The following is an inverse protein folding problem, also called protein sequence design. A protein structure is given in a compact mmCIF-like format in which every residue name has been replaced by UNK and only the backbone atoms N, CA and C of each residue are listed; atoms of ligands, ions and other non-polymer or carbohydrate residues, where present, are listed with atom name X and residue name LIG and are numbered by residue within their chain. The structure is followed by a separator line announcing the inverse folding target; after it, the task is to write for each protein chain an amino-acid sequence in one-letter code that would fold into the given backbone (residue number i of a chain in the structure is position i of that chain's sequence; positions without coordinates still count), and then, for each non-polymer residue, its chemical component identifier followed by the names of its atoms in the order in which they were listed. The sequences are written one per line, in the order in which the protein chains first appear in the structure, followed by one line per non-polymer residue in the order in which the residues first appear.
data_IF_635753280470
#
_entry.id   IF_635753280470
#
_cell.length_a   1.000
_cell.length_b   1.000
_cell.length_c   1.000
_cell.angle_alpha   90.00
_cell.angle_beta   90.00
_cell.angle_gamma   90.00
#
_symmetry.space_group_name_H-M   'P 1'
#
loop_
_entity.id
_entity.type
_entity.pdbx_description
1 polymer ?
#
# COMPACT_ATOMS: atom_id res chain seq x y z
N UNK A 1 -4.55 14.39 -7.58
CA UNK A 1 -5.11 13.30 -6.34
C UNK A 1 -6.97 13.37 -6.69
N UNK A 2 -7.62 13.91 -7.08
CA UNK A 2 -8.91 13.14 -7.51
C UNK A 2 -9.46 11.98 -8.19
N UNK A 3 -8.13 11.70 -9.79
CA UNK A 3 -7.86 10.54 -10.14
C UNK A 3 -7.85 9.56 -8.93
N UNK A 4 -6.98 9.56 -7.99
CA UNK A 4 -6.35 8.60 -7.43
C UNK A 4 -7.56 8.44 -6.19
N UNK A 5 -8.23 8.99 -6.22
CA UNK A 5 -9.58 9.30 -5.43
C UNK A 5 -10.53 8.37 -6.20
N UNK A 6 -10.39 8.53 -7.57
CA UNK A 6 -11.28 7.54 -8.44
C UNK A 6 -11.27 6.17 -8.25
N UNK A 7 -9.70 5.80 -8.29
CA UNK A 7 -9.04 4.61 -8.19
C UNK A 7 -8.89 3.45 -7.04
N UNK A 8 -9.13 4.58 -6.02
CA UNK A 8 -9.06 4.23 -3.99
C UNK A 8 -11.05 4.02 -4.32
N UNK A 9 -11.84 4.63 -5.03
CA UNK A 9 -13.08 4.34 -4.87
C UNK A 9 -13.76 2.54 -5.37
N UNK A 10 -12.40 2.33 -6.99
CA UNK A 10 -12.97 0.97 -7.27
C UNK A 10 -12.05 -0.35 -6.76
N UNK A 11 -11.09 0.17 -5.90
CA UNK A 11 -10.78 -0.67 -4.74
C UNK A 11 -11.67 -0.58 -3.65
N UNK A 12 -12.17 0.40 -3.19
CA UNK A 12 -13.22 -0.31 -2.45
C UNK A 12 -14.56 -0.91 -2.62
N UNK A 13 -14.97 -0.82 -3.96
CA UNK A 13 -15.84 -1.84 -4.73
C UNK A 13 -15.72 -2.73 -4.74
N UNK A 14 -14.16 -3.54 -4.86
CA UNK A 14 -13.90 -4.64 -5.39
C UNK A 14 -13.58 -5.36 -4.15
N UNK A 15 -13.96 -4.64 -3.02
CA UNK A 15 -13.37 -5.12 -1.31
C UNK A 15 -12.06 -4.77 -0.84
N UNK A 16 -11.11 -4.36 -1.51
CA UNK A 16 -9.77 -3.93 -1.10
C UNK A 16 -9.92 -2.83 -0.60
N UNK A 17 -9.08 -2.50 0.61
CA UNK A 17 -8.38 -0.73 0.87
C UNK A 17 -8.53 0.04 0.14
N UNK A 18 -9.51 1.40 0.59
CA UNK A 18 -9.25 2.02 -0.75
C UNK A 18 -8.57 2.84 -0.92
N UNK A 19 -7.44 2.42 -1.40
CA UNK A 19 -6.22 3.00 -1.88
C UNK A 19 -5.98 3.61 -3.42
N UNK A 20 -5.86 4.67 -4.34
CA UNK A 20 -5.26 4.55 -5.23
C UNK A 20 -3.55 6.10 -5.22
N UNK A 21 -3.26 5.05 -6.53
CA UNK A 21 -2.19 6.33 -6.95
C UNK A 21 -2.02 6.51 -8.46
N UNK A 22 -1.60 7.47 -8.48
CA UNK A 22 -0.87 8.04 -9.74
C UNK A 22 0.38 8.12 -9.76
N UNK A 23 1.10 7.94 -11.31
CA UNK A 23 2.75 8.65 -11.47
C UNK A 23 2.22 9.37 -12.71
N UNK A 24 3.02 10.39 -12.62
CA UNK A 24 2.71 11.63 -13.21
C UNK A 24 4.22 12.11 -14.11
N UNK A 25 4.06 12.27 -14.75
CA UNK A 25 5.43 13.22 -15.67
C UNK A 25 4.83 14.01 -16.75
N UNK A 26 5.33 15.15 -16.22
CA UNK A 26 4.96 16.57 -17.14
C UNK A 26 3.84 17.25 -17.65
N UNK A 27 2.82 16.46 -16.34
CA UNK A 27 1.21 16.65 -16.32
C UNK A 27 0.65 15.22 -16.96
N UNK A 28 1.31 14.52 -17.49
CA UNK A 28 0.43 13.17 -17.75
C UNK A 28 0.75 12.37 -17.08
N UNK A 29 -0.42 11.75 -16.96
CA UNK A 29 -0.68 10.15 -15.62
C UNK A 29 0.23 8.77 -16.99
N UNK A 30 1.17 8.53 -16.39
CA UNK A 30 2.13 7.35 -16.80
C UNK A 30 1.89 5.58 -16.18
N UNK A 31 1.31 6.25 -14.81
CA UNK A 31 1.27 5.09 -14.36
C UNK A 31 -0.14 4.89 -13.25
N UNK A 32 -0.94 4.30 -13.22
CA UNK A 32 -1.98 4.18 -12.16
C UNK A 32 -2.11 2.67 -11.89
N UNK A 33 -2.67 2.66 -10.72
CA UNK A 33 -2.52 2.01 -9.72
C UNK A 33 -3.66 1.85 -8.23
N UNK A 34 -4.39 0.77 -8.11
CA UNK A 34 -5.48 0.73 -6.65
C UNK A 34 -4.92 -0.44 -5.84
N UNK A 35 -5.48 -0.50 -4.62
CA UNK A 35 -5.20 -1.90 -3.82
C UNK A 35 -5.84 -2.98 -4.51
N UNK A 36 -5.00 -4.07 -4.55
CA UNK A 36 -5.12 -5.17 -5.32
C UNK A 36 -4.42 -6.56 -4.26
N UNK A 37 -4.06 -6.50 -3.41
CA UNK A 37 -3.80 -7.24 -2.09
C UNK A 37 -4.34 -8.91 -2.13
N UNK A 38 -5.31 -8.84 -1.90
CA UNK A 38 -6.58 -9.74 -1.85
C UNK A 38 -6.88 -10.35 -3.13
N UNK A 39 -7.21 -9.29 -4.30
CA UNK A 39 -7.59 -9.91 -6.07
C UNK A 39 -6.30 -10.72 -6.36
N UNK A 40 -5.14 -10.21 -6.23
CA UNK A 40 -4.18 -10.91 -7.18
C UNK A 40 -3.20 -11.40 -5.94
N UNK A 41 -3.64 -12.08 -4.68
CA UNK A 41 -2.91 -12.75 -3.56
C UNK A 41 -1.01 -12.38 -3.45
N UNK A 42 -1.00 -10.71 -3.31
CA UNK A 42 0.55 -10.41 -3.65
C UNK A 42 0.53 -9.64 -2.32
N UNK A 43 1.01 -9.77 -1.36
CA UNK A 43 1.12 -8.97 -0.13
C UNK A 43 1.37 -7.37 -0.22
N UNK A 44 2.29 -7.22 -1.63
CA UNK A 44 3.21 -6.09 -2.34
C UNK A 44 2.21 -5.12 -2.99
N UNK A 45 0.94 -5.85 -3.28
CA UNK A 45 0.05 -5.44 -4.50
C UNK A 45 -0.61 -4.11 -4.27
N UNK A 46 0.57 -2.99 -3.08
CA UNK A 46 -0.20 -1.74 -2.99
C UNK A 46 -0.58 -1.01 -4.02
N UNK A 47 -1.59 0.41 -3.98
CA UNK A 47 -1.60 1.07 -5.11
C UNK A 47 -0.27 1.94 -5.60
N UNK A 48 0.44 2.18 -4.63
CA UNK A 48 1.93 2.85 -5.15
C UNK A 48 2.59 1.91 -5.84
N UNK A 49 2.74 0.30 -5.20
CA UNK A 49 3.56 -0.43 -6.28
C UNK A 49 2.96 -0.81 -7.76
N UNK A 50 1.67 -0.43 -7.49
CA UNK A 50 1.19 -1.26 -8.81
C UNK A 50 1.45 0.05 -9.63
N UNK A 51 0.98 1.20 -9.45
CA UNK A 51 1.28 2.36 -10.12
C UNK A 51 2.98 3.38 -10.29
N UNK A 52 3.77 2.56 -9.86
CA UNK A 52 5.28 2.34 -9.95
C UNK A 52 5.58 1.14 -11.02
N UNK A 53 5.05 -0.03 -10.76
CA UNK A 53 4.80 -0.96 -11.77
C UNK A 53 4.77 -0.46 -13.22
N UNK A 54 2.99 0.01 -13.42
CA UNK A 54 3.03 0.32 -14.09
C UNK A 54 3.71 1.95 -15.59
N UNK A 55 3.86 2.56 -14.30
CA UNK A 55 4.61 3.80 -14.76
C UNK A 55 6.21 3.31 -15.47
N UNK A 56 7.10 2.74 -14.91
CA UNK A 56 7.83 1.97 -14.99
C UNK A 56 8.44 0.94 -16.48
N UNK A 57 6.99 0.21 -16.48
CA UNK A 57 6.79 -0.66 -17.62
C UNK A 57 6.42 0.60 -19.40
N UNK A 58 5.41 1.14 -18.75
CA UNK A 58 5.35 2.58 -19.89
C UNK A 58 6.66 3.27 -20.30
N UNK A 59 7.27 3.50 -19.40
CA UNK A 59 8.32 4.73 -19.37
C UNK A 59 10.03 3.50 -20.31
N UNK A 60 9.54 2.30 -19.65
CA UNK A 60 10.96 1.31 -20.14
C UNK A 60 12.18 1.90 -19.12
N UNK A 61 12.12 2.42 -18.03
CA UNK A 61 12.84 2.50 -16.98
C UNK A 61 12.24 2.41 -15.55
N UNK A 62 12.37 1.49 -14.78
CA UNK A 62 12.35 1.38 -13.80
C UNK A 62 13.19 2.91 -12.43
N UNK A 63 13.74 3.38 -12.93
CA UNK A 63 13.87 5.03 -12.47
C UNK A 63 13.43 5.60 -12.86
N UNK A 64 12.26 6.92 -12.06
CA UNK A 64 11.24 7.76 -12.85
C UNK A 64 11.76 8.98 -12.16
N UNK A 65 12.96 9.62 -12.42
CA UNK A 65 13.22 11.12 -11.77
C UNK A 65 12.64 12.30 -11.58
N UNK A 66 12.16 11.91 -12.86
CA UNK A 66 11.32 13.20 -13.42
C UNK A 66 10.07 13.24 -12.79
N UNK A 67 9.43 12.14 -12.49
CA UNK A 67 8.13 11.47 -11.96
C UNK A 67 7.71 11.88 -10.75
N UNK A 68 6.45 12.45 -10.52
CA UNK A 68 6.00 12.53 -9.22
C UNK A 68 4.14 11.44 -9.04
N UNK A 69 4.24 11.48 -7.98
CA UNK A 69 3.55 10.45 -7.34
C UNK A 69 2.59 10.82 -6.40
N UNK A 70 1.35 10.71 -6.70
CA UNK A 70 0.13 11.06 -5.87
C UNK A 70 -0.67 9.78 -5.81
N UNK A 71 -0.89 9.65 -4.27
CA UNK A 71 -1.63 8.56 -3.30
C UNK A 71 -2.64 8.77 -2.63
N UNK A 72 -3.70 8.38 -2.24
CA UNK A 72 -4.91 8.38 -1.30
C UNK A 72 -4.27 8.42 0.13
N UNK A 73 -3.60 7.34 0.32
CA UNK A 73 -3.40 7.09 1.86
C UNK A 73 -1.60 7.64 2.05
N UNK A 74 -1.08 8.56 3.25
CA UNK A 74 0.00 8.55 3.33
C UNK A 74 0.88 7.12 3.56
N UNK A 75 2.21 6.63 2.60
CA UNK A 75 2.60 5.56 2.15
C UNK A 75 3.55 4.80 3.69
N UNK A 76 3.10 4.04 3.26
CA UNK A 76 3.84 2.52 4.67
C UNK A 76 5.70 2.61 3.58
N UNK A 77 6.20 1.95 4.91
CA UNK A 77 7.88 1.48 4.96
C UNK A 77 8.20 1.02 3.36
N UNK A 78 7.19 -0.05 3.06
CA UNK A 78 7.38 -0.87 1.91
C UNK A 78 7.45 -0.15 0.88
N UNK A 79 6.56 0.53 0.65
CA UNK A 79 5.70 1.90 -0.62
C UNK A 79 7.10 3.07 -0.75
N UNK A 80 7.30 3.75 0.68
CA UNK A 80 8.07 4.55 0.47
C UNK A 80 9.67 3.97 -0.24
N UNK A 81 10.30 3.06 0.52
CA UNK A 81 11.33 2.82 0.00
C UNK A 81 11.44 2.14 -1.63
N UNK A 82 10.39 1.72 -2.06
CA UNK A 82 10.18 1.24 -3.27
C UNK A 82 10.12 2.85 -4.46
N UNK A 83 9.29 3.79 -3.77
CA UNK A 83 9.64 5.08 -4.12
C UNK A 83 11.00 6.22 -4.20
N UNK A 84 11.59 5.59 -2.90
CA UNK A 84 13.11 6.01 -3.42
C UNK A 84 13.99 5.13 -4.04
N UNK A 85 13.62 4.13 -4.39
CA UNK A 85 14.66 2.84 -5.46
C UNK A 85 13.70 3.33 -6.97
N UNK A 86 13.01 3.65 -7.27
CA UNK A 86 12.42 4.91 -8.41
C UNK A 86 13.28 6.08 -8.36
N UNK A 87 13.49 6.76 -7.87
CA UNK A 87 14.24 7.84 -7.35
C UNK A 87 12.78 9.24 -8.18
N UNK A 88 11.54 8.64 -7.25
CA UNK A 88 11.16 9.84 -7.74
C UNK A 88 11.51 11.34 -7.17
N UNK A 89 10.68 12.67 -8.00
CA UNK A 89 10.83 13.86 -7.97
C UNK A 89 10.14 14.26 -6.71
N UNK A 90 8.84 13.50 -6.51
CA UNK A 90 8.16 14.06 -5.50
C UNK A 90 6.89 13.22 -4.82
N UNK A 91 6.62 13.35 -3.60
CA UNK A 91 5.31 12.54 -3.75
C UNK A 91 4.35 12.89 -3.08
N UNK A 92 3.15 12.86 -3.36
CA UNK A 92 1.98 13.67 -2.74
C UNK A 92 0.64 12.81 -2.28
N UNK A 93 1.09 13.19 -1.06
CA UNK A 93 -0.50 11.91 -0.61
C UNK A 93 -1.72 12.64 0.26
N UNK A 94 -2.83 12.08 0.14
CA UNK A 94 -3.83 13.12 1.50
C UNK A 94 -3.96 12.69 2.21
N UNK A 95 -4.26 11.62 2.55
CA UNK A 95 -4.99 11.71 4.33
C UNK A 95 -3.53 10.55 4.84
N UNK A 96 -3.27 11.09 5.98
CA UNK A 96 -2.13 10.76 7.06
C UNK A 96 -2.80 8.75 7.46
N UNK A 97 -1.68 8.18 8.03
CA UNK A 97 -1.85 6.99 8.22
C UNK A 97 -1.03 6.80 9.68
N UNK A 98 -1.71 7.07 11.09
CA UNK A 98 -1.09 6.85 12.53
C UNK A 98 -0.97 5.39 12.62
N UNK A 99 -1.18 4.55 11.52
CA UNK A 99 -0.60 3.25 12.00
C UNK A 99 0.61 2.35 11.53
N UNK A 100 0.41 2.61 9.84
CA UNK A 100 1.87 2.69 9.10
C UNK A 100 2.80 3.85 8.31
N UNK A 101 2.12 4.57 8.75
CA UNK A 101 2.61 5.83 7.82
C UNK A 101 3.97 5.95 7.99
N UNK A 102 4.92 6.69 6.83
CA UNK A 102 5.78 6.90 6.93
C UNK A 102 6.50 8.18 6.85
N UNK A 103 5.93 8.99 6.65
CA UNK A 103 6.00 10.49 6.11
C UNK A 103 5.96 11.47 7.14
N UNK A 104 5.50 10.71 8.21
CA UNK A 104 5.91 11.86 9.19
C UNK A 104 4.50 11.50 10.56
N UNK A 105 3.71 10.43 10.24
CA UNK A 105 2.78 9.83 11.59
C UNK A 105 3.39 8.96 12.30
N UNK A 106 4.25 8.21 12.03
CA UNK A 106 4.39 6.93 12.81
C UNK A 106 6.36 6.99 12.45
N UNK A 107 6.61 6.91 11.69
CA UNK A 107 8.06 7.17 11.48
C UNK A 107 8.20 8.57 10.56
N UNK A 108 9.41 8.95 9.80
CA UNK A 108 9.99 9.65 8.63
C UNK A 108 10.93 9.42 8.06
N UNK A 109 10.36 8.08 7.06
CA UNK A 109 11.54 7.80 5.87
C UNK A 109 12.16 8.77 5.42
N UNK A 110 11.41 9.79 4.68
CA UNK A 110 11.93 10.59 3.65
C UNK A 110 12.56 11.59 4.36
N UNK A 111 12.69 11.98 5.69
CA UNK A 111 13.86 13.07 6.43
C UNK A 111 14.91 12.07 6.70
N UNK A 112 15.33 10.85 6.50
CA UNK A 112 16.67 10.38 6.83
C UNK A 112 17.66 10.90 6.26
N UNK A 113 18.32 11.25 6.61
CA UNK A 113 19.66 11.97 5.73
C UNK A 113 20.91 10.97 5.22
N UNK A 114 20.75 9.45 5.66
CA UNK A 114 21.49 8.41 5.31
C UNK A 114 21.23 7.51 3.80
N UNK A 115 19.93 7.90 3.54
CA UNK A 115 19.14 7.02 2.60
C UNK A 115 19.97 8.01 1.45
N UNK A 116 20.58 7.86 0.07
CA UNK A 116 21.15 8.30 -1.16
C UNK A 116 19.92 8.47 -1.80
N UNK A 117 18.44 8.83 -1.74
CA UNK A 117 17.60 9.41 -2.12
C UNK A 117 16.99 10.35 -1.25
N UNK A 118 16.82 11.47 -1.75
CA UNK A 118 15.78 12.33 -1.31
C UNK A 118 14.74 12.95 -1.87
N UNK A 119 13.39 12.27 -1.84
CA UNK A 119 12.16 12.23 -2.36
C UNK A 119 11.26 13.62 -1.51
N UNK A 120 11.11 15.15 -2.58
CA UNK A 120 10.19 15.77 -1.93
C UNK A 120 9.04 15.60 -1.52
N UNK A 121 8.35 15.32 -0.43
CA UNK A 121 7.34 15.08 0.19
C UNK A 121 5.79 16.28 0.36
N UNK A 122 4.45 16.20 -0.16
CA UNK A 122 3.72 16.90 0.35
C UNK A 122 2.67 16.13 0.95
N UNK A 123 2.08 16.16 2.27
CA UNK A 123 0.93 15.35 2.54
C UNK A 123 -0.62 16.59 3.11
N UNK A 124 -1.79 16.22 2.94
CA UNK A 124 -2.68 16.92 3.35
C UNK A 124 -3.86 17.06 2.10
N UNK A 125 -3.65 17.05 0.96
CA UNK A 125 -4.09 17.11 -0.50
C UNK A 125 -5.40 16.02 -0.92
N UNK A 126 -6.14 16.77 -0.12
CA UNK A 126 -8.14 16.62 0.20
C UNK A 126 -8.03 14.91 1.08
N UNK A 127 -7.36 15.44 2.11
CA UNK A 127 -7.22 14.65 2.94
C UNK A 127 -8.72 13.43 3.85
N UNK A 128 -9.23 15.21 3.77
CA UNK A 128 -10.49 14.48 4.27
C UNK A 128 -11.72 13.71 3.41
N UNK A 129 -11.79 13.83 2.00
CA UNK A 129 -12.16 12.89 0.96
C UNK A 129 -11.56 11.81 1.40
N UNK A 130 -10.29 11.60 1.32
CA UNK A 130 -9.52 9.81 1.49
C UNK A 130 -10.36 9.43 2.86
N UNK A 131 -9.97 10.31 3.76
CA UNK A 131 -10.23 9.73 5.67
C UNK A 131 -11.87 9.24 5.22
N UNK A 132 -12.65 9.95 4.65
CA UNK A 132 -14.13 9.76 4.08
C UNK A 132 -14.23 8.14 3.84
N UNK A 133 -13.37 7.69 2.73
CA UNK A 133 -13.67 6.97 2.12
C UNK A 133 -13.39 5.27 2.86
N UNK A 134 -12.00 5.79 3.38
CA UNK A 134 -11.53 4.57 4.41
C UNK A 134 -12.20 4.62 5.56
N UNK A 135 -12.65 5.42 6.46
CA UNK A 135 -14.19 5.44 7.21
C UNK A 135 -15.22 4.62 6.91
N UNK A 136 -16.06 5.01 5.98
CA UNK A 136 -16.64 3.95 5.31
C UNK A 136 -16.66 2.73 4.88
N UNK A 137 -15.20 2.32 4.16
CA UNK A 137 -15.05 1.27 3.85
C UNK A 137 -14.95 0.07 5.44
N UNK A 138 -14.13 0.60 6.29
CA UNK A 138 -13.64 -0.27 7.71
C UNK A 138 -15.21 -0.11 8.23
N UNK A 139 -16.21 0.69 7.79
CA UNK A 139 -17.40 0.88 9.06
C UNK A 139 -18.34 -0.52 8.03
N UNK A 140 -18.30 -0.54 7.20
CA UNK A 140 -19.39 -1.51 6.56
C UNK A 140 -18.77 -2.64 6.39
N UNK A 141 -17.44 -2.93 6.82
CA UNK A 141 -16.38 -4.46 6.63
C UNK A 141 -16.91 -4.92 8.38
N UNK A 142 -16.95 -3.91 9.46
CA UNK A 142 -17.13 -4.36 10.72
C UNK A 142 -18.42 -4.56 10.96
N UNK A 143 -19.47 -4.07 10.25
CA UNK A 143 -20.85 -4.32 10.52
C UNK A 143 -21.16 -5.45 9.75
N UNK A 144 -20.57 -5.84 8.51
CA UNK A 144 -20.65 -7.71 7.53
C UNK A 144 -19.96 -8.03 8.76
N UNK A 145 -18.72 -8.48 9.68
CA UNK A 145 -18.46 -9.07 10.17
C UNK A 145 -19.15 -9.49 11.26
N UNK A 146 -19.87 -8.48 12.19
CA UNK A 146 -20.68 -8.70 13.03
C UNK A 146 -21.79 -9.49 12.92
N UNK A 147 -22.43 -8.83 11.71
CA UNK A 147 -23.70 -9.69 10.92
C UNK A 147 -23.48 -11.20 11.14
N UNK A 148 -22.53 -11.48 10.09
CA UNK A 148 -21.70 -12.99 9.78
C UNK A 148 -21.42 -13.95 11.13
N UNK A 149 -20.96 -12.79 12.16
CA UNK A 149 -21.05 -13.82 13.62
C UNK A 149 -22.59 -14.07 14.27
N UNK A 150 -22.75 -13.09 14.45
CA UNK A 150 -24.60 -13.19 14.46
C UNK A 150 -25.69 -14.19 14.21
N UNK A 151 -25.38 -14.74 13.07
CA UNK A 151 -25.68 -15.18 11.72
C UNK A 151 -25.05 -17.25 12.39
N UNK A 152 -23.89 -16.87 12.42
CA UNK A 152 -23.20 -18.62 12.89
C UNK A 152 -23.52 -18.69 14.40
N UNK A 153 -23.48 -17.40 15.02
CA UNK A 153 -24.15 -18.17 16.76
C UNK A 153 -25.56 -18.68 16.49
N UNK A 154 -26.39 -17.79 15.67
CA UNK A 154 -28.25 -18.32 15.85
C UNK A 154 -28.01 -19.85 14.85
N UNK A 155 -27.24 -20.20 14.19
CA UNK A 155 -26.71 -21.40 13.14
C UNK A 155 -26.73 -22.55 14.32
N UNK A 156 -25.89 -22.30 15.46
CA UNK A 156 -24.79 -23.07 16.28
C UNK A 156 -23.60 -23.13 15.82
N UNK A 157 -23.15 -22.84 14.19
CA UNK A 157 -22.07 -22.88 13.87
C UNK A 157 -20.64 -22.75 14.71
N UNK A 158 -19.56 -23.21 14.86
CA UNK A 158 -18.91 -22.72 15.19
C UNK A 158 -17.87 -21.61 14.53
N UNK A 159 -17.85 -20.02 15.16
CA UNK A 159 -17.31 -19.07 14.51
C UNK A 159 -15.75 -19.15 13.39
N UNK A 160 -16.01 -19.88 12.57
CA UNK A 160 -14.86 -19.99 12.08
C UNK A 160 -13.96 -18.71 11.49
N UNK A 161 -12.60 -18.24 12.36
CA UNK A 161 -12.17 -16.84 11.88
C UNK A 161 -12.02 -17.36 10.27
N UNK A 162 -11.97 -16.34 9.47
CA UNK A 162 -11.00 -16.07 7.99
C UNK A 162 -9.89 -15.87 8.29
N UNK A 163 -9.42 -15.77 9.23
CA UNK A 163 -7.82 -15.38 9.16
C UNK A 163 -6.98 -16.06 9.80
N UNK A 164 -7.36 -17.64 9.98
CA UNK A 164 -6.53 -18.50 10.15
C UNK A 164 -6.20 -18.71 9.43
N UNK A 165 -4.62 -18.52 8.97
CA UNK A 165 -3.89 -18.90 8.13
C UNK A 165 -3.53 -20.30 8.37
N UNK A 166 -4.03 -21.71 8.00
CA UNK A 166 -3.41 -22.67 7.96
C UNK A 166 -2.23 -23.03 7.93
N UNK A 167 -1.86 -23.05 9.53
CA UNK A 167 -0.67 -23.30 10.08
C UNK A 167 0.13 -24.96 9.56
N UNK A 168 0.14 -24.40 7.82
CA UNK A 168 1.01 -25.89 7.96
C UNK A 168 2.78 -25.92 8.20
N UNK A 169 2.34 -27.21 8.96
CA UNK A 169 3.46 -27.47 9.58
C UNK A 169 4.78 -26.52 9.08
N UNK A 170 5.19 -25.64 10.16
CA UNK A 170 6.61 -25.28 10.13
C UNK A 170 7.60 -25.50 10.54
N UNK A 171 7.26 -26.40 11.26
CA UNK A 171 8.25 -27.09 12.51
C UNK A 171 9.50 -27.45 11.39
N UNK A 172 9.81 -27.53 10.20
CA UNK A 172 10.75 -28.07 9.63
C UNK A 172 11.57 -27.19 8.82
N UNK A 173 11.34 -25.61 9.18
CA UNK A 173 12.17 -24.77 8.89
C UNK A 173 13.71 -24.53 10.11
N UNK A 174 14.71 -25.31 9.13
CA UNK A 174 15.91 -24.88 10.20
C UNK A 174 16.57 -23.94 9.97
N UNK A 175 16.17 -22.62 10.74
CA UNK A 175 17.07 -21.55 10.68
C UNK A 175 18.35 -21.47 11.64
N UNK A 176 18.90 -22.69 11.62
CA UNK A 176 19.94 -23.09 12.64
C UNK A 176 21.29 -22.98 11.53
N UNK A 177 21.28 -22.98 10.11
CA UNK A 177 22.24 -23.09 9.06
C UNK A 177 23.10 -22.09 8.98
N UNK A 178 24.06 -21.45 9.86
CA UNK A 178 25.27 -20.65 9.42
C UNK A 178 25.31 -20.11 7.81
N UNK A 179 25.27 -19.11 7.08
CA UNK A 179 25.27 -18.75 5.96
C UNK A 179 26.74 -19.16 5.83
N UNK A 180 27.30 -19.51 4.25
CA UNK A 180 28.23 -20.04 3.95
C UNK A 180 29.40 -19.32 4.32
N UNK A 181 30.82 -18.95 4.74
CA UNK A 181 31.64 -18.06 4.99
C UNK A 181 32.49 -18.00 3.47
N UNK A 182 31.86 -18.28 2.78
CA UNK A 182 32.87 -17.80 1.31
C UNK A 182 32.72 -16.21 1.22
N UNK A 183 33.90 -15.13 0.87
CA UNK A 183 33.86 -13.92 0.50
C UNK A 183 33.72 -13.76 -0.82
N UNK A 184 32.83 -13.02 -1.49
CA UNK A 184 32.70 -12.46 -2.45
C UNK A 184 33.63 -11.91 -3.34
N UNK A 185 33.95 -12.63 -4.69
CA UNK A 185 34.87 -11.93 -5.67
C UNK A 185 34.62 -10.57 -5.73
#
# INVERSE_FOLDING_TARGET
MRQALALAARAGESGEVPVGALVIVDGAVVGEGWNQPIATSDPTAHAEIVALRHGATLLGNYRLPECELFVTLEPCAMCAMAMMHARLKRVVFAAHDPKTGVAGSVLDLFAQPQLNHHTCIQGGILAEASSKLLREFFAQRRDAARQRRAAARAAGEAVDLPDAIPTGDVTHLDFSSEPPSEPLP
#
